data_IF_788669849544
#
_entry.id   IF_788669849544
#
_cell.length_a   1.000
_cell.length_b   1.000
_cell.length_c   1.000
_cell.angle_alpha   90.00
_cell.angle_beta   90.00
_cell.angle_gamma   90.00
#
_symmetry.space_group_name_H-M   'P 1'
#
loop_
_entity.id
_entity.type
_entity.pdbx_description
1 polymer ?
#
# COMPACT_ATOMS: atom_id res chain seq x y z
N UNK A 1 -2.51 -22.77 -5.47
CA UNK A 1 -1.57 -21.42 -5.25
C UNK A 1 -2.33 -20.75 -4.53
N UNK A 2 -0.75 -20.26 -3.95
CA UNK A 2 -0.64 -19.44 -2.89
C UNK A 2 -0.85 -18.00 -2.93
N UNK A 3 -1.41 -17.54 -2.46
CA UNK A 3 -1.88 -16.22 -2.03
C UNK A 3 -0.14 -15.03 -2.10
N UNK A 4 -0.52 -14.68 -2.79
CA UNK A 4 0.97 -13.66 -2.94
C UNK A 4 0.16 -12.40 -1.93
N UNK A 5 1.24 -11.54 -0.49
CA UNK A 5 0.95 -10.37 -0.40
C UNK A 5 2.03 -9.23 -0.94
N UNK A 6 1.90 -8.12 -1.05
CA UNK A 6 2.51 -7.45 -1.41
C UNK A 6 2.42 -5.87 -0.48
N UNK A 7 3.86 -5.48 0.17
CA UNK A 7 3.58 -4.03 1.13
C UNK A 7 4.28 -3.38 0.13
N UNK A 8 3.69 -2.51 -0.25
CA UNK A 8 4.34 -0.81 -1.06
C UNK A 8 3.98 0.13 -0.31
N UNK A 9 5.17 1.15 -0.26
CA UNK A 9 5.43 2.47 0.25
C UNK A 9 4.96 3.02 -0.95
N UNK A 10 4.63 4.18 -0.77
CA UNK A 10 4.58 5.52 -1.79
C UNK A 10 5.26 7.14 -0.69
N UNK A 11 6.05 7.67 -1.14
CA UNK A 11 6.76 8.71 -0.51
C UNK A 11 7.35 9.49 -1.20
N UNK A 12 6.85 10.09 -2.59
CA UNK A 12 7.41 10.72 -3.38
C UNK A 12 6.80 12.13 -3.98
N UNK A 13 5.95 12.44 -2.69
CA UNK A 13 5.30 13.64 -2.56
C UNK A 13 5.09 14.30 -1.14
N UNK A 14 3.82 14.70 -1.36
CA UNK A 14 3.14 15.27 0.31
C UNK A 14 2.65 14.16 1.09
N UNK A 15 2.21 13.03 0.51
CA UNK A 15 2.04 11.66 1.44
C UNK A 15 3.38 10.61 1.58
N UNK A 16 2.73 10.47 2.59
CA UNK A 16 3.48 9.38 3.01
C UNK A 16 2.24 7.92 3.30
N UNK A 17 2.18 6.93 2.32
CA UNK A 17 1.71 5.93 2.32
C UNK A 17 2.29 4.14 2.36
N UNK A 18 0.96 3.58 3.14
CA UNK A 18 1.58 1.93 2.94
C UNK A 18 0.32 1.15 2.55
N UNK A 19 0.59 0.28 2.03
CA UNK A 19 -0.85 -0.71 1.11
C UNK A 19 -0.20 -1.80 1.22
N UNK A 20 -1.31 -2.85 1.57
CA UNK A 20 -1.10 -4.25 1.47
C UNK A 20 -2.11 -4.72 0.11
N UNK A 21 -1.55 -5.58 -0.76
CA UNK A 21 -2.56 -5.95 -1.83
C UNK A 21 -2.33 -7.31 -1.72
N UNK A 22 -3.36 -8.35 -1.88
CA UNK A 22 -3.16 -9.51 -2.42
C UNK A 22 -3.17 -9.88 -4.29
N UNK A 23 -2.64 -10.89 -4.37
CA UNK A 23 -2.15 -11.16 -5.51
C UNK A 23 -2.45 -10.23 -6.64
N UNK A 24 -1.14 -8.26 -6.37
CA UNK A 24 -1.25 -7.40 -6.86
C UNK A 24 -2.71 -6.91 -7.39
N UNK A 25 -4.01 -7.00 -7.12
CA UNK A 25 -5.23 -6.27 -7.83
C UNK A 25 -5.81 -6.22 -6.66
N UNK A 26 -5.87 -7.24 -5.37
CA UNK A 26 -7.60 -6.68 -4.31
C UNK A 26 -6.02 -6.09 -3.68
N UNK A 27 -6.92 -4.43 -3.28
CA UNK A 27 -6.57 -4.10 -2.02
C UNK A 27 -7.15 -4.49 -0.66
N UNK A 28 -6.35 -4.90 0.57
CA UNK A 28 -6.67 -5.46 1.47
C UNK A 28 -6.40 -3.87 2.85
N UNK A 29 -5.81 -3.24 2.81
CA UNK A 29 -5.16 -1.92 3.73
C UNK A 29 -4.62 -1.04 2.84
N UNK A 30 -5.12 0.45 3.48
CA UNK A 30 -4.41 1.60 2.65
C UNK A 30 -4.32 2.42 4.21
N UNK A 31 -3.07 3.00 4.26
CA UNK A 31 -3.13 4.29 5.36
C UNK A 31 -2.20 5.16 4.63
N UNK A 32 -2.88 6.79 4.63
CA UNK A 32 -2.32 7.82 3.96
C UNK A 32 -1.96 8.58 5.14
N UNK A 33 -0.69 9.14 5.29
CA UNK A 33 -0.57 10.12 6.13
C UNK A 33 -0.24 11.57 5.21
N UNK A 34 -1.54 12.48 5.41
CA UNK A 34 -0.50 13.95 4.73
C UNK A 34 0.72 14.91 5.60
N UNK A 35 1.80 14.99 5.01
CA UNK A 35 2.69 15.76 5.57
C UNK A 35 1.87 17.36 5.53
N UNK A 36 1.59 18.06 6.03
CA UNK A 36 0.67 19.56 6.45
C UNK A 36 1.61 19.94 7.45
#
# INVERSE_FOLDING_TARGET
MNDKYILAFETSCDETSVAVLKNGTELLSNVIASQV
#
